data_IF_635535524542
#
_entry.id   IF_635535524542
#
_cell.length_a   1.000
_cell.length_b   1.000
_cell.length_c   1.000
_cell.angle_alpha   90.00
_cell.angle_beta   90.00
_cell.angle_gamma   90.00
#
_symmetry.space_group_name_H-M   'P 1'
#
loop_
_entity.id
_entity.type
_entity.pdbx_description
1 polymer ?
#
# COMPACT_ATOMS: atom_id res chain seq x y z
N UNK A 1 -26.88 -2.57 -1.82
CA UNK A 1 -25.93 -1.86 -2.25
C UNK A 1 -24.68 -3.03 -1.85
N UNK A 2 -23.99 -3.57 -2.79
CA UNK A 2 -22.94 -4.62 -3.01
C UNK A 2 -21.36 -3.64 -2.92
N UNK A 3 -21.98 -3.17 -1.49
CA UNK A 3 -21.01 -2.62 -1.15
C UNK A 3 -19.77 -3.41 -0.41
N UNK A 4 -18.79 -4.02 -1.37
CA UNK A 4 -17.85 -5.20 -1.13
C UNK A 4 -17.55 -5.59 -1.60
N UNK A 5 -18.53 -6.53 -2.70
CA UNK A 5 -18.68 -7.60 -3.35
C UNK A 5 -17.48 -7.34 -4.75
N UNK A 6 -16.42 -8.09 -5.20
CA UNK A 6 -15.80 -8.58 -6.45
C UNK A 6 -16.77 -8.84 -7.44
N UNK A 7 -15.85 -8.55 -8.39
CA UNK A 7 -15.99 -9.47 -9.62
C UNK A 7 -16.47 -11.05 -9.72
N UNK A 8 -15.63 -11.65 -8.92
CA UNK A 8 -15.85 -12.85 -8.54
C UNK A 8 -16.81 -13.31 -7.48
N UNK A 9 -17.66 -12.34 -7.05
CA UNK A 9 -18.62 -12.66 -5.94
C UNK A 9 -17.91 -12.78 -4.72
N UNK A 10 -17.04 -12.52 -4.36
CA UNK A 10 -15.57 -12.84 -3.38
C UNK A 10 -15.74 -11.38 -3.01
N UNK A 11 -14.97 -11.08 -1.68
CA UNK A 11 -14.94 -9.61 -1.15
C UNK A 11 -13.93 -9.66 -1.86
N UNK A 12 -13.57 -7.88 -1.99
CA UNK A 12 -13.06 -6.67 -3.15
C UNK A 12 -11.57 -6.82 -2.26
N UNK A 13 -10.83 -6.75 -3.18
CA UNK A 13 -9.31 -6.20 -2.90
C UNK A 13 -8.88 -5.66 -1.74
N UNK A 14 -9.61 -4.05 -0.82
CA UNK A 14 -9.63 -3.34 0.11
C UNK A 14 -10.33 -3.33 0.68
N UNK A 15 -11.28 -4.55 0.77
CA UNK A 15 -12.51 -4.33 1.73
C UNK A 15 -12.23 -5.07 2.96
N UNK A 16 -11.05 -5.40 3.67
CA UNK A 16 -10.95 -5.67 5.08
C UNK A 16 -10.18 -4.05 5.64
N UNK A 17 -9.49 -3.38 4.61
CA UNK A 17 -9.15 -1.90 5.16
C UNK A 17 -10.39 -0.75 5.25
N UNK A 18 -11.54 -1.52 4.49
CA UNK A 18 -12.84 -0.49 4.32
C UNK A 18 -13.50 -1.13 5.80
N UNK A 19 -13.72 -2.38 6.25
CA UNK A 19 -14.38 -3.06 7.25
C UNK A 19 -13.54 -1.98 8.34
N UNK A 20 -11.95 -1.54 8.28
CA UNK A 20 -11.65 -1.46 9.88
C UNK A 20 -12.14 0.18 9.52
N UNK A 21 -11.83 0.94 8.61
CA UNK A 21 -12.81 2.11 8.43
C UNK A 21 -14.11 2.53 8.90
N UNK A 22 -15.08 1.41 8.66
CA UNK A 22 -16.53 1.62 8.79
C UNK A 22 -15.97 0.71 10.65
N UNK A 23 -15.85 0.24 10.72
CA UNK A 23 -15.38 -0.16 12.46
C UNK A 23 -15.60 0.86 13.05
N UNK A 24 -14.17 1.67 12.97
CA UNK A 24 -13.84 3.19 13.42
C UNK A 24 -15.04 3.88 13.75
N UNK A 25 -15.72 4.37 12.47
CA UNK A 25 -16.45 5.60 12.32
C UNK A 25 -17.97 4.95 13.44
N UNK A 26 -18.30 3.51 12.98
CA UNK A 26 -19.18 3.26 14.36
C UNK A 26 -19.34 3.37 15.52
N UNK A 27 -17.74 3.06 16.17
CA UNK A 27 -17.62 3.24 17.78
C UNK A 27 -17.46 4.79 17.56
N UNK A 28 -16.98 5.30 17.06
CA UNK A 28 -16.55 6.77 17.58
C UNK A 28 -17.75 7.87 16.80
N UNK A 29 -18.89 7.37 15.65
CA UNK A 29 -19.94 8.36 15.70
C UNK A 29 -21.09 7.83 15.95
N UNK A 30 -21.06 6.79 17.13
CA UNK A 30 -22.36 6.52 16.75
C UNK A 30 -23.07 6.94 18.10
N UNK A 31 -23.01 7.87 19.13
CA UNK A 31 -23.11 8.29 19.94
C UNK A 31 -23.54 9.70 20.23
N UNK A 32 -23.05 10.56 19.03
CA UNK A 32 -23.25 12.54 19.12
C UNK A 32 -23.29 12.46 17.71
N UNK A 33 -24.18 13.22 17.33
CA UNK A 33 -24.70 13.73 16.07
C UNK A 33 -23.72 14.53 15.67
N UNK A 34 -22.64 14.70 16.14
CA UNK A 34 -21.24 15.54 15.84
C UNK A 34 -20.21 14.69 15.28
N UNK A 35 -19.65 15.32 14.09
CA UNK A 35 -18.38 14.69 13.35
C UNK A 35 -17.37 15.04 13.64
N UNK A 36 -16.99 15.40 14.96
CA UNK A 36 -15.64 15.18 15.40
C UNK A 36 -15.11 13.99 15.97
N UNK A 37 -15.84 13.13 15.97
CA UNK A 37 -15.22 11.30 15.99
C UNK A 37 -14.33 11.09 14.76
N UNK A 38 -15.20 11.24 13.70
CA UNK A 38 -14.53 11.16 12.63
C UNK A 38 -12.67 11.21 12.01
N UNK A 39 -12.28 12.23 12.87
CA UNK A 39 -10.95 12.43 12.72
C UNK A 39 -10.15 11.13 13.74
N UNK A 40 -10.83 10.60 14.37
CA UNK A 40 -9.79 9.51 14.54
C UNK A 40 -9.64 8.43 14.54
N UNK A 41 -10.29 8.04 13.01
CA UNK A 41 -10.21 7.28 11.71
C UNK A 41 -9.21 7.79 10.97
N UNK A 42 -8.67 8.59 10.97
CA UNK A 42 -7.82 9.38 9.97
C UNK A 42 -6.89 8.30 9.43
N UNK A 43 -6.16 7.04 10.59
CA UNK A 43 -5.46 6.11 10.38
C UNK A 43 -5.66 5.57 9.31
N UNK A 44 -6.81 4.39 9.57
CA UNK A 44 -7.58 3.53 8.54
C UNK A 44 -8.03 4.27 7.16
N UNK A 45 -8.66 5.42 7.78
CA UNK A 45 -8.78 6.28 6.21
C UNK A 45 -8.16 5.94 5.04
N UNK A 46 -7.04 6.57 5.95
CA UNK A 46 -5.60 6.76 5.30
C UNK A 46 -4.91 5.32 4.66
N UNK A 47 -4.85 4.37 5.63
CA UNK A 47 -4.89 3.05 4.85
C UNK A 47 -5.68 2.48 3.88
N UNK A 48 -7.00 2.84 3.68
CA UNK A 48 -8.29 2.16 2.87
C UNK A 48 -7.74 3.23 1.42
N UNK A 49 -7.61 3.78 1.43
CA UNK A 49 -7.19 5.06 0.40
C UNK A 49 -5.70 4.57 -0.28
N UNK A 50 -4.78 4.27 0.49
CA UNK A 50 -3.57 3.79 -0.13
C UNK A 50 -3.74 2.60 -0.50
N UNK A 51 -4.47 1.44 0.02
CA UNK A 51 -4.74 0.15 -0.83
C UNK A 51 -5.77 0.59 -2.40
N UNK A 52 -6.09 1.60 -2.33
CA UNK A 52 -6.89 1.91 -3.52
C UNK A 52 -5.93 2.43 -4.67
N UNK A 53 -5.22 3.50 -3.78
CA UNK A 53 -4.61 4.10 -5.28
C UNK A 53 -2.64 3.89 -5.05
N UNK A 54 -2.40 3.52 -4.18
CA UNK A 54 -1.21 2.75 -4.00
C UNK A 54 -0.17 4.02 -4.22
N UNK A 55 -0.25 4.77 -3.56
CA UNK A 55 0.51 6.12 -3.52
C UNK A 55 1.99 6.19 -2.93
N UNK A 56 1.79 5.72 -1.85
CA UNK A 56 2.96 5.45 -1.45
C UNK A 56 3.56 4.55 -1.43
N UNK A 57 3.09 3.22 -1.87
CA UNK A 57 4.08 2.19 -2.63
C UNK A 57 4.70 2.46 -3.68
N UNK A 58 4.07 2.90 -4.58
CA UNK A 58 4.56 4.13 -5.80
C UNK A 58 6.21 4.56 -5.92
N UNK A 59 5.83 5.61 -4.81
CA UNK A 59 6.79 6.45 -4.49
C UNK A 59 8.02 5.85 -4.32
N UNK A 60 7.95 4.78 -3.17
CA UNK A 60 8.79 3.67 -2.53
C UNK A 60 9.35 3.12 -3.21
N UNK A 61 8.92 2.45 -4.67
CA UNK A 61 8.86 1.88 -5.64
C UNK A 61 9.96 2.39 -6.62
N UNK A 62 9.90 3.90 -7.18
CA UNK A 62 10.22 4.67 -7.58
C UNK A 62 11.76 5.05 -7.14
N UNK A 63 12.08 5.39 -5.90
CA UNK A 63 12.86 6.01 -4.68
C UNK A 63 13.76 4.28 -4.66
N UNK A 64 13.76 3.14 -4.63
CA UNK A 64 14.50 2.39 -4.72
C UNK A 64 15.15 1.71 -5.87
N UNK A 65 14.07 2.34 -7.06
CA UNK A 65 14.70 1.90 -8.60
C UNK A 65 15.94 2.94 -8.85
N UNK A 66 15.53 4.09 -8.36
CA UNK A 66 16.28 5.11 -8.27
C UNK A 66 17.82 4.98 -7.68
N UNK A 67 17.40 4.42 -6.53
CA UNK A 67 18.87 4.07 -5.71
C UNK A 67 19.58 2.55 -6.48
N UNK A 68 19.04 1.55 -6.53
CA UNK A 68 19.52 0.50 -7.52
C UNK A 68 20.32 1.01 -8.98
N UNK A 69 19.74 1.98 -9.42
CA UNK A 69 20.19 2.37 -10.93
C UNK A 69 21.21 3.43 -10.45
N UNK A 70 22.00 4.49 -9.55
CA UNK A 70 22.88 4.77 -9.09
C UNK A 70 23.62 4.23 -8.81
N UNK A 71 23.81 3.13 -7.80
CA UNK A 71 24.58 2.00 -7.28
C UNK A 71 25.27 1.19 -8.94
N UNK A 72 24.46 0.69 -9.83
CA UNK A 72 24.51 0.32 -11.13
C UNK A 72 26.18 1.01 -11.83
N UNK A 73 25.95 2.36 -11.18
CA UNK A 73 26.29 3.72 -11.96
C UNK A 73 27.78 3.70 -11.60
N UNK A 74 27.73 3.62 -10.27
CA UNK A 74 28.89 4.14 -9.46
C UNK A 74 29.88 2.59 -8.94
N UNK A 75 29.10 1.83 -8.79
CA UNK A 75 30.26 0.34 -8.49
C UNK A 75 30.23 -0.62 -9.91
N UNK A 76 31.02 -0.44 -10.39
CA UNK A 76 31.46 -1.22 -11.48
C UNK A 76 31.58 -2.79 -10.82
N UNK A 77 31.76 -3.21 -10.16
CA UNK A 77 32.20 -4.19 -9.27
C UNK A 77 30.68 -4.87 -8.91
N UNK A 78 29.31 -4.18 -8.90
CA UNK A 78 28.06 -4.59 -7.99
C UNK A 78 27.44 -5.64 -9.77
N UNK A 79 27.52 -7.13 -9.28
CA UNK A 79 27.33 -7.99 -9.79
C UNK A 79 25.68 -8.18 -9.58
N UNK A 80 25.16 -7.81 -10.92
CA UNK A 80 23.45 -7.73 -10.78
C UNK A 80 23.15 -9.42 -10.92
N UNK A 81 24.35 -9.94 -11.03
CA UNK A 81 23.15 -11.43 -10.99
C UNK A 81 23.12 -12.24 -10.02
N UNK A 82 24.08 -11.57 -8.64
CA UNK A 82 24.30 -12.14 -7.48
C UNK A 82 23.33 -11.45 -6.45
N UNK A 83 22.38 -12.12 -6.15
CA UNK A 83 21.01 -11.37 -5.10
C UNK A 83 21.99 -11.50 -3.81
N UNK A 84 21.95 -10.42 -3.13
CA UNK A 84 22.69 -9.61 -1.65
C UNK A 84 21.66 -10.38 -0.62
N UNK A 85 20.98 -10.80 -0.58
CA UNK A 85 19.72 -11.33 0.21
C UNK A 85 18.67 -11.47 -0.30
N UNK A 86 17.56 -11.55 0.64
CA UNK A 86 16.07 -12.05 0.47
C UNK A 86 15.27 -10.75 0.23
N UNK A 87 15.89 -10.03 0.76
CA UNK A 87 15.66 -8.22 0.49
C UNK A 87 16.13 -7.54 -1.00
N UNK A 88 16.51 -8.66 -1.65
CA UNK A 88 16.56 -8.14 -2.99
C UNK A 88 15.94 -7.06 -3.80
N UNK A 89 16.25 -6.42 -4.56
CA UNK A 89 15.03 -4.98 -5.20
C UNK A 89 14.65 -6.33 -6.16
N UNK A 90 15.20 -7.12 -7.02
CA UNK A 90 14.86 -8.38 -7.93
C UNK A 90 13.79 -9.29 -7.16
N UNK A 91 13.85 -10.12 -6.20
CA UNK A 91 13.12 -10.80 -5.32
C UNK A 91 11.84 -10.43 -5.23
N UNK A 92 12.10 -8.57 -5.26
CA UNK A 92 10.45 -7.78 -4.78
C UNK A 92 9.95 -7.47 -5.66
N UNK A 93 10.36 -8.28 -7.25
CA UNK A 93 9.76 -7.85 -8.54
C UNK A 93 9.26 -6.44 -8.51
N UNK A 94 10.43 -5.68 -7.72
CA UNK A 94 10.17 -3.94 -8.08
C UNK A 94 10.78 -3.63 -9.59
N UNK A 95 11.61 -4.24 -9.77
CA UNK A 95 12.27 -4.13 -11.52
C UNK A 95 11.62 -5.08 -12.52
N UNK A 96 10.68 -4.03 -13.30
CA UNK A 96 10.13 -4.80 -14.42
C UNK A 96 10.82 -5.32 -15.37
N UNK A 97 10.54 -6.92 -15.64
CA UNK A 97 10.13 -7.39 -16.47
C UNK A 97 9.76 -6.95 -17.94
N UNK A 98 10.63 -6.52 -18.94
CA UNK A 98 10.33 -5.79 -19.81
C UNK A 98 9.16 -6.68 -20.67
#
# INVERSE_FOLDING_TARGET
MASGYGLDGGVSRCFPFWQDLLSCYVVNTGSTTSDEGKWKCVPQRDDYYECLHHKKEMRKTQAIKAAYNRRLKQDPNFDTRKPEGEADVRSLGLLQKK
#
